data_IF_518055135360
#
_entry.id   IF_518055135360
#
_cell.length_a   1.000
_cell.length_b   1.000
_cell.length_c   1.000
_cell.angle_alpha   90.00
_cell.angle_beta   90.00
_cell.angle_gamma   90.00
#
_symmetry.space_group_name_H-M   'P 1'
#
loop_
_entity.id
_entity.type
_entity.pdbx_description
1 polymer ?
#
# COMPACT_ATOMS: atom_id res chain seq x y z
N UNK A 1 80.13 15.10 -38.04
CA UNK A 1 79.33 16.21 -38.33
C UNK A 1 77.99 16.22 -37.35
N UNK A 2 78.29 16.87 -36.24
CA UNK A 2 77.74 17.94 -35.51
C UNK A 2 76.10 17.98 -36.15
N UNK A 3 74.84 17.93 -35.06
CA UNK A 3 75.45 18.73 -33.60
C UNK A 3 73.90 18.95 -32.83
N UNK A 4 73.58 18.38 -31.36
CA UNK A 4 72.75 19.25 -30.50
C UNK A 4 71.64 18.68 -30.10
N UNK A 5 70.62 18.59 -29.46
CA UNK A 5 70.42 18.99 -28.24
C UNK A 5 69.05 18.38 -27.27
N UNK A 6 69.03 17.83 -25.84
CA UNK A 6 68.31 18.11 -25.24
C UNK A 6 66.48 18.29 -25.45
N UNK A 7 65.75 17.93 -25.04
CA UNK A 7 64.39 18.13 -24.00
C UNK A 7 63.60 17.05 -24.49
N UNK A 8 62.76 16.19 -22.71
CA UNK A 8 61.42 16.59 -22.11
C UNK A 8 60.47 15.99 -23.17
N UNK A 9 59.85 14.71 -22.22
CA UNK A 9 58.14 14.92 -22.32
C UNK A 9 57.69 13.26 -22.03
N UNK A 10 57.47 12.83 -20.96
CA UNK A 10 56.37 12.86 -19.91
C UNK A 10 55.23 12.05 -20.61
N UNK A 11 54.56 11.26 -19.87
CA UNK A 11 53.23 10.75 -20.03
C UNK A 11 52.82 9.40 -21.23
N UNK A 12 52.17 8.16 -21.28
CA UNK A 12 50.94 8.30 -19.82
C UNK A 12 50.52 6.62 -20.32
N UNK A 13 50.31 5.76 -18.65
CA UNK A 13 50.35 4.18 -18.83
C UNK A 13 48.85 4.29 -19.05
N UNK A 14 48.48 3.06 -20.06
CA UNK A 14 47.29 2.73 -20.10
C UNK A 14 47.44 1.17 -20.41
N UNK A 15 46.50 0.23 -19.75
CA UNK A 15 46.95 -0.83 -19.24
C UNK A 15 45.27 -1.41 -20.37
N UNK A 16 45.71 -1.60 -21.27
CA UNK A 16 44.57 -2.38 -21.97
C UNK A 16 43.73 -3.78 -21.59
N UNK A 17 42.46 -3.28 -21.10
CA UNK A 17 41.39 -4.30 -21.00
C UNK A 17 41.39 -5.47 -21.90
N UNK A 18 41.46 -6.82 -21.88
CA UNK A 18 40.62 -7.53 -23.14
C UNK A 18 38.99 -7.83 -22.61
N UNK A 19 38.59 -7.23 -23.97
CA UNK A 19 37.28 -7.09 -23.75
C UNK A 19 36.65 -8.29 -24.18
N UNK A 20 35.66 -9.71 -23.64
CA UNK A 20 35.12 -10.43 -24.22
C UNK A 20 33.85 -9.77 -25.21
N UNK A 21 33.92 -10.40 -26.27
CA UNK A 21 32.46 -9.62 -26.92
C UNK A 21 31.99 -11.07 -27.84
N UNK A 22 30.58 -10.76 -26.81
CA UNK A 22 29.44 -11.88 -27.23
C UNK A 22 28.78 -12.10 -28.67
N UNK A 23 28.43 -13.01 -28.89
CA UNK A 23 27.42 -13.04 -30.39
C UNK A 23 26.60 -12.06 -31.08
N UNK A 24 26.65 -11.90 -32.20
CA UNK A 24 25.35 -10.49 -31.85
C UNK A 24 24.24 -11.46 -32.38
N UNK A 25 22.97 -10.96 -32.12
CA UNK A 25 21.93 -11.67 -32.36
C UNK A 25 21.49 -10.76 -33.38
N UNK A 26 20.49 -11.92 -34.05
CA UNK A 26 19.70 -11.58 -35.47
C UNK A 26 18.57 -11.10 -35.03
N UNK A 27 18.00 -9.48 -35.22
CA UNK A 27 16.39 -9.11 -35.02
C UNK A 27 15.82 -10.18 -35.75
N UNK A 28 14.53 -10.71 -35.35
CA UNK A 28 13.43 -11.47 -35.97
C UNK A 28 12.24 -10.29 -36.46
N UNK A 29 11.89 -10.62 -37.63
CA UNK A 29 10.96 -9.05 -38.03
C UNK A 29 9.93 -9.07 -37.58
N UNK A 30 9.88 -8.33 -36.46
CA UNK A 30 8.73 -7.57 -35.76
C UNK A 30 7.61 -6.85 -37.43
N UNK A 31 6.16 -7.65 -37.10
CA UNK A 31 5.06 -7.39 -37.87
C UNK A 31 4.74 -6.38 -37.73
N UNK A 32 4.33 -4.87 -38.68
CA UNK A 32 3.28 -4.00 -38.05
C UNK A 32 3.26 -3.91 -36.48
N UNK A 33 3.69 -2.71 -35.92
CA UNK A 33 3.11 -2.33 -34.47
C UNK A 33 1.17 -2.85 -34.72
N UNK A 34 0.97 -3.67 -34.33
CA UNK A 34 -0.53 -3.66 -33.44
C UNK A 34 -1.68 -2.27 -33.17
N UNK A 35 -2.27 -1.51 -33.59
CA UNK A 35 -2.98 -0.59 -33.05
C UNK A 35 -3.38 -0.63 -31.90
N UNK A 36 -3.08 0.49 -30.93
CA UNK A 36 -3.37 0.65 -29.64
C UNK A 36 -5.32 1.04 -29.37
N UNK A 37 -5.87 1.18 -30.33
CA UNK A 37 -7.21 1.44 -30.35
C UNK A 37 -7.49 1.04 -31.88
N UNK A 38 -9.45 1.02 -32.09
CA UNK A 38 -9.98 1.18 -33.17
C UNK A 38 -11.24 1.76 -32.91
N UNK A 39 -11.70 2.51 -34.25
CA UNK A 39 -13.29 2.97 -33.88
C UNK A 39 -13.16 4.10 -34.97
N UNK A 40 -14.53 4.39 -34.65
CA UNK A 40 -14.95 5.61 -35.17
C UNK A 40 -14.55 6.94 -34.66
N UNK A 41 -13.56 7.81 -34.92
CA UNK A 41 -13.28 9.02 -34.35
C UNK A 41 -14.04 10.47 -34.50
N UNK A 42 -15.14 10.08 -34.72
CA UNK A 42 -16.34 10.87 -34.47
C UNK A 42 -17.53 10.80 -33.98
N UNK A 43 -17.44 9.51 -33.37
CA UNK A 43 -18.68 8.99 -32.48
C UNK A 43 -18.22 7.96 -31.70
N UNK A 44 -17.01 7.52 -31.43
CA UNK A 44 -16.55 6.56 -30.94
C UNK A 44 -15.66 7.06 -29.22
N UNK A 45 -15.69 7.10 -28.09
CA UNK A 45 -14.95 7.64 -27.38
C UNK A 45 -14.81 6.40 -26.38
N UNK A 46 -14.03 6.79 -25.24
CA UNK A 46 -13.98 6.59 -24.31
C UNK A 46 -13.11 7.46 -23.15
N UNK A 47 -12.81 7.05 -21.51
CA UNK A 47 -12.53 7.05 -20.53
C UNK A 47 -11.48 6.81 -20.28
N UNK A 48 -10.74 7.72 -19.88
CA UNK A 48 -8.97 7.66 -18.71
C UNK A 48 -9.41 8.40 -18.24
N UNK A 49 -9.75 8.17 -16.77
CA UNK A 49 -10.09 9.02 -15.49
C UNK A 49 -11.10 10.26 -16.09
N UNK A 50 -10.65 11.50 -15.57
CA UNK A 50 -12.03 12.26 -16.10
C UNK A 50 -11.84 12.32 -17.67
N UNK A 51 -11.00 12.25 -18.55
CA UNK A 51 -10.04 12.51 -19.95
C UNK A 51 -11.08 11.58 -20.76
N UNK A 52 -11.73 12.43 -21.61
CA UNK A 52 -12.55 11.56 -23.15
C UNK A 52 -11.10 11.43 -24.02
N UNK A 53 -11.00 10.14 -24.65
CA UNK A 53 -10.50 9.42 -25.77
C UNK A 53 -10.99 9.00 -26.62
N UNK A 54 -10.61 9.96 -28.39
CA UNK A 54 -10.88 8.96 -29.39
C UNK A 54 -9.87 8.10 -30.13
N UNK A 55 -10.27 7.90 -30.76
CA UNK A 55 -9.53 6.60 -31.23
C UNK A 55 -8.60 7.72 -32.61
N UNK A 56 -7.33 8.01 -32.86
CA UNK A 56 -6.93 8.41 -34.46
C UNK A 56 -5.78 7.82 -35.12
N UNK A 57 -5.74 7.58 -35.97
CA UNK A 57 -5.24 6.69 -36.58
C UNK A 57 -4.25 5.73 -35.92
N UNK A 58 -5.38 4.69 -35.19
CA UNK A 58 -4.28 3.44 -34.43
C UNK A 58 -4.22 4.25 -33.25
N UNK A 59 -4.51 5.38 -33.18
CA UNK A 59 -3.61 5.48 -30.84
C UNK A 59 -4.73 6.69 -30.51
N UNK A 60 -4.59 6.57 -29.38
CA UNK A 60 -5.91 7.57 -28.37
C UNK A 60 -5.30 8.76 -28.40
N UNK A 61 -6.41 9.55 -28.51
CA UNK A 61 -5.92 10.66 -27.90
C UNK A 61 -6.65 11.94 -27.35
N UNK A 62 -6.50 11.70 -25.91
CA UNK A 62 -7.23 11.97 -24.94
C UNK A 62 -6.96 13.30 -24.71
N UNK A 63 -8.15 14.01 -24.16
CA UNK A 63 -8.35 15.51 -23.61
C UNK A 63 -7.51 15.79 -22.33
N UNK A 64 -6.54 17.10 -21.89
CA UNK A 64 -5.79 17.21 -20.43
C UNK A 64 -6.31 17.58 -19.46
N UNK A 65 -7.61 17.51 -18.95
CA UNK A 65 -8.53 17.94 -17.70
C UNK A 65 -7.36 17.72 -16.37
N UNK A 66 -7.50 18.34 -15.40
CA UNK A 66 -6.87 17.97 -13.83
C UNK A 66 -8.48 16.97 -13.61
N UNK A 67 -8.07 16.21 -12.97
CA UNK A 67 -8.80 15.27 -12.57
C UNK A 67 -8.84 15.18 -11.08
N UNK A 68 -10.12 15.71 -10.29
CA UNK A 68 -10.02 15.66 -8.91
C UNK A 68 -10.48 14.65 -8.28
N UNK A 69 -9.35 13.96 -7.31
CA UNK A 69 -9.84 12.52 -6.62
C UNK A 69 -10.94 13.15 -5.64
N UNK A 70 -11.76 11.52 -5.57
CA UNK A 70 -12.92 11.44 -4.57
C UNK A 70 -14.27 12.35 -5.84
N UNK A 71 -14.33 12.92 -6.47
CA UNK A 71 -15.48 13.09 -7.31
C UNK A 71 -16.07 12.14 -8.02
N UNK A 72 -16.95 11.85 -7.87
CA UNK A 72 -17.94 10.83 -8.61
C UNK A 72 -18.54 11.70 -9.93
N UNK A 73 -17.55 10.97 -10.87
CA UNK A 73 -18.33 11.46 -12.49
C UNK A 73 -19.38 10.43 -12.46
N UNK A 74 -20.58 11.08 -12.70
CA UNK A 74 -21.55 10.38 -13.48
C UNK A 74 -21.57 9.85 -15.34
N UNK A 75 -20.75 10.18 -15.49
CA UNK A 75 -20.60 9.76 -16.98
C UNK A 75 -20.13 8.56 -17.33
N UNK A 76 -20.94 8.18 -18.74
CA UNK A 76 -20.55 6.61 -18.98
C UNK A 76 -19.00 6.42 -18.89
N UNK A 77 -18.26 5.39 -18.84
CA UNK A 77 -16.77 5.00 -18.99
C UNK A 77 -16.60 5.01 -20.43
N UNK A 78 -17.36 4.78 -21.41
CA UNK A 78 -17.51 5.07 -23.07
C UNK A 78 -18.73 5.07 -24.00
N UNK A 79 -18.82 5.64 -24.98
CA UNK A 79 -19.96 5.77 -26.08
C UNK A 79 -19.57 5.58 -27.20
N UNK A 80 -20.64 4.91 -28.22
CA UNK A 80 -20.05 3.77 -29.53
C UNK A 80 -19.80 2.67 -29.29
N UNK A 81 -18.87 2.24 -30.18
CA UNK A 81 -18.28 0.86 -29.89
C UNK A 81 -16.86 1.05 -30.07
N UNK A 82 -16.07 1.38 -29.25
CA UNK A 82 -14.26 1.45 -29.67
C UNK A 82 -13.84 0.32 -29.03
N UNK A 83 -12.50 0.23 -29.52
CA UNK A 83 -11.87 -0.90 -29.16
C UNK A 83 -10.48 -0.27 -28.53
N UNK A 84 -9.88 -0.81 -27.62
CA UNK A 84 -8.89 0.47 -27.27
C UNK A 84 -7.54 -0.63 -26.28
N UNK A 85 -6.84 0.10 -25.79
CA UNK A 85 -5.98 -0.91 -25.02
C UNK A 85 -5.52 -0.45 -24.15
N UNK A 86 -5.91 -0.82 -22.82
CA UNK A 86 -5.47 0.03 -21.17
C UNK A 86 -4.22 -0.71 -20.63
N UNK A 87 -3.18 0.15 -20.55
CA UNK A 87 -1.84 -1.10 -20.99
C UNK A 87 -1.81 -1.89 -21.51
N UNK A 88 -1.61 -3.51 -20.75
CA UNK A 88 -2.28 -4.38 -22.19
C UNK A 88 -3.32 -4.86 -22.11
N UNK A 89 -4.63 -4.52 -21.13
CA UNK A 89 -5.54 -5.21 -21.69
C UNK A 89 -6.29 -4.38 -22.57
N UNK A 90 -6.71 -5.33 -23.86
CA UNK A 90 -7.68 -5.40 -24.63
C UNK A 90 -9.30 -4.91 -24.27
N UNK A 91 -9.78 -4.12 -24.28
CA UNK A 91 -10.96 -2.90 -23.97
C UNK A 91 -12.25 -2.55 -24.96
N UNK A 92 -13.10 -3.26 -24.94
CA UNK A 92 -14.33 -2.87 -25.71
C UNK A 92 -15.77 -2.12 -25.33
N UNK A 93 -15.82 -1.45 -25.95
CA UNK A 93 -17.65 -0.73 -25.31
C UNK A 93 -18.69 -1.75 -25.75
N UNK A 94 -19.45 -1.64 -24.43
CA UNK A 94 -20.79 -2.88 -24.69
C UNK A 94 -21.50 -1.70 -23.72
N UNK A 95 -22.68 -1.17 -24.28
CA UNK A 95 -24.09 -0.62 -23.74
C UNK A 95 -23.32 0.62 -22.42
N UNK A 96 -22.22 1.08 -23.01
CA UNK A 96 -21.66 2.51 -22.06
C UNK A 96 -21.06 1.56 -21.32
N UNK A 97 -20.59 0.69 -20.97
CA UNK A 97 -20.13 0.27 -20.00
C UNK A 97 -18.23 -0.32 -20.83
N UNK A 98 -17.38 -0.67 -20.19
CA UNK A 98 -15.97 -0.65 -20.76
C UNK A 98 -15.65 -2.17 -20.44
N UNK A 99 -15.51 -3.49 -21.02
CA UNK A 99 -15.55 -4.82 -20.82
C UNK A 99 -14.08 -4.92 -21.61
N UNK A 100 -13.02 -5.10 -20.71
CA UNK A 100 -11.43 -5.26 -20.74
C UNK A 100 -11.33 -6.88 -20.24
N UNK A 101 -9.98 -7.25 -21.10
CA UNK A 101 -9.59 -8.66 -20.56
C UNK A 101 -8.51 -8.15 -19.37
N UNK A 102 -8.57 -9.18 -18.33
CA UNK A 102 -7.60 -8.94 -17.07
C UNK A 102 -6.38 -9.61 -17.12
N UNK A 103 -5.63 -9.56 -18.16
CA UNK A 103 -4.72 -9.78 -18.55
C UNK A 103 -3.51 -9.13 -17.27
N UNK A 104 -2.49 -9.72 -16.56
CA UNK A 104 -1.12 -8.58 -15.67
C UNK A 104 -0.14 -8.48 -16.85
N UNK A 105 -0.54 -6.90 -17.09
CA UNK A 105 0.20 -5.99 -17.54
C UNK A 105 1.97 -5.37 -17.29
N UNK A 106 2.88 -6.36 -16.41
CA UNK A 106 3.64 -6.33 -16.03
C UNK A 106 4.45 -5.76 -16.95
N UNK A 107 5.68 -5.36 -16.95
CA UNK A 107 6.64 -4.58 -17.62
C UNK A 107 8.21 -5.01 -16.54
N UNK A 108 8.88 -5.42 -17.95
CA UNK A 108 10.59 -5.70 -17.27
C UNK A 108 10.92 -4.72 -16.29
N UNK A 109 11.79 -4.94 -15.01
CA UNK A 109 11.56 -4.63 -13.92
C UNK A 109 12.41 -3.53 -13.70
N UNK A 110 11.92 -2.48 -13.73
CA UNK A 110 12.74 -1.52 -12.87
C UNK A 110 12.58 -1.87 -11.75
N UNK A 111 12.88 -1.66 -10.49
CA UNK A 111 13.45 -2.12 -9.01
C UNK A 111 12.03 -2.15 -8.18
N UNK A 112 11.16 -2.77 -8.48
CA UNK A 112 9.93 -3.37 -7.84
C UNK A 112 10.15 -4.62 -6.70
N UNK A 113 10.56 -4.60 -6.08
CA UNK A 113 10.56 -5.52 -4.73
C UNK A 113 8.76 -5.60 -4.48
N UNK A 114 8.39 -6.93 -4.90
CA UNK A 114 7.36 -6.88 -4.74
C UNK A 114 7.29 -8.92 -4.43
N UNK A 115 7.73 -9.25 -3.45
CA UNK A 115 7.43 -10.83 -3.35
C UNK A 115 6.22 -10.71 -2.44
N UNK A 116 4.99 -11.36 -2.97
CA UNK A 116 4.09 -11.51 -1.93
C UNK A 116 4.21 -12.55 -1.27
N UNK A 117 5.15 -12.17 -0.12
CA UNK A 117 4.91 -12.98 0.60
C UNK A 117 4.19 -11.99 1.91
N UNK A 118 3.33 -12.73 2.18
CA UNK A 118 2.10 -12.06 2.98
C UNK A 118 2.99 -10.98 3.92
N UNK A 119 2.92 -9.49 3.77
CA UNK A 119 3.63 -8.65 4.74
C UNK A 119 4.49 -9.06 5.71
N UNK A 120 5.61 -9.60 5.64
CA UNK A 120 6.13 -10.38 7.13
C UNK A 120 6.21 -9.26 8.02
N UNK A 121 5.70 -8.91 9.65
CA UNK A 121 5.55 -8.06 10.08
C UNK A 121 7.45 -8.75 11.12
N UNK A 122 8.00 -9.26 10.96
CA UNK A 122 8.87 -10.09 11.63
C UNK A 122 10.38 -10.87 11.14
N UNK A 123 10.90 -11.61 11.41
CA UNK A 123 11.51 -12.71 10.97
C UNK A 123 11.94 -13.51 11.72
N UNK A 124 11.72 -14.55 11.32
CA UNK A 124 11.68 -15.86 12.17
C UNK A 124 12.00 -15.86 13.25
N UNK A 125 11.31 -16.30 14.59
CA UNK A 125 12.14 -16.47 16.21
C UNK A 125 12.72 -14.88 16.48
N UNK A 126 12.52 -13.96 16.35
CA UNK A 126 12.84 -12.88 16.17
C UNK A 126 11.59 -12.72 17.60
N UNK A 127 12.64 -11.53 19.22
CA UNK A 127 11.97 -11.50 20.07
C UNK A 127 11.87 -9.77 19.78
N UNK A 128 10.71 -9.25 20.57
CA UNK A 128 10.57 -7.95 20.96
C UNK A 128 9.79 -7.74 21.94
N UNK A 129 9.44 -6.36 22.40
CA UNK A 129 8.18 -5.72 22.79
C UNK A 129 7.70 -4.71 22.63
N UNK A 130 6.72 -4.91 22.41
CA UNK A 130 5.28 -3.88 22.72
C UNK A 130 4.58 -3.90 24.00
N UNK A 131 4.96 -1.91 24.34
CA UNK A 131 4.93 -1.48 25.30
C UNK A 131 5.29 -2.75 26.51
N UNK A 132 5.01 -3.37 27.55
CA UNK A 132 4.80 -4.59 28.37
C UNK A 132 4.77 -5.63 27.92
N UNK A 133 4.46 -5.76 26.61
CA UNK A 133 4.25 -7.21 26.23
C UNK A 133 4.80 -7.78 25.53
N UNK A 134 5.66 -9.27 25.78
CA UNK A 134 6.88 -9.58 24.59
C UNK A 134 6.07 -10.71 23.52
N UNK A 135 6.76 -10.09 22.24
CA UNK A 135 6.55 -10.44 21.33
C UNK A 135 7.44 -11.77 20.70
N UNK A 136 6.88 -12.76 19.64
CA UNK A 136 7.67 -13.37 18.98
C UNK A 136 7.25 -13.28 17.80
N UNK A 137 7.97 -13.77 16.90
CA UNK A 137 7.82 -14.13 15.55
C UNK A 137 7.61 -15.50 15.20
N UNK A 138 6.35 -15.70 14.78
CA UNK A 138 5.63 -16.95 14.47
C UNK A 138 5.35 -17.05 13.27
N UNK A 139 5.72 -17.32 12.12
CA UNK A 139 5.49 -17.65 10.56
C UNK A 139 5.53 -16.44 10.41
N UNK A 140 6.16 -15.09 10.51
CA UNK A 140 6.09 -14.13 9.82
C UNK A 140 5.12 -13.16 10.72
N UNK A 141 4.13 -13.30 11.58
CA UNK A 141 3.16 -12.63 12.37
C UNK A 141 3.87 -12.73 13.67
N UNK A 142 3.94 -11.54 14.65
CA UNK A 142 4.62 -11.36 16.05
C UNK A 142 3.14 -11.86 16.60
N UNK A 143 3.32 -12.64 17.65
CA UNK A 143 2.34 -13.04 18.78
C UNK A 143 3.22 -12.85 19.92
N UNK A 144 2.10 -12.05 20.59
CA UNK A 144 2.66 -11.41 22.22
C UNK A 144 1.71 -11.96 23.22
N UNK A 145 2.39 -11.63 24.16
CA UNK A 145 1.49 -11.94 25.57
C UNK A 145 0.17 -10.71 25.26
N UNK A 146 -0.33 -10.83 26.61
CA UNK A 146 -2.00 -10.23 26.54
C UNK A 146 -1.61 -9.69 27.99
N UNK A 147 -0.70 -9.01 28.10
CA UNK A 147 -0.65 -7.84 29.71
C UNK A 147 -1.34 -6.60 29.38
N UNK A 148 -1.84 -6.12 31.06
CA UNK A 148 -2.90 -5.24 30.42
C UNK A 148 -2.57 -3.69 30.57
N UNK A 149 -0.61 -3.88 31.18
CA UNK A 149 0.56 -2.75 30.83
C UNK A 149 -0.15 -1.48 31.69
N UNK A 150 -0.63 -1.56 32.74
CA UNK A 150 -1.55 -0.01 33.48
C UNK A 150 -0.60 0.85 33.73
N UNK A 151 0.65 0.72 34.18
CA UNK A 151 1.66 0.97 35.03
C UNK A 151 3.01 1.66 33.78
N UNK A 152 2.63 1.06 32.52
CA UNK A 152 3.53 0.92 31.72
C UNK A 152 4.19 2.73 31.10
N UNK A 153 5.43 2.83 31.72
CA UNK A 153 5.73 4.40 31.20
C UNK A 153 7.39 3.80 30.12
N UNK A 154 7.17 3.88 29.15
CA UNK A 154 8.07 3.68 27.99
C UNK A 154 9.92 4.72 27.96
N UNK A 155 9.30 5.88 28.51
CA UNK A 155 10.93 6.75 28.59
C UNK A 155 11.61 6.49 30.16
N UNK A 156 10.76 5.84 31.24
CA UNK A 156 11.30 4.98 32.73
C UNK A 156 11.72 4.13 32.04
N UNK A 157 11.07 2.98 31.60
CA UNK A 157 11.18 1.67 31.22
C UNK A 157 13.13 1.75 30.55
N UNK A 158 12.89 2.72 29.25
CA UNK A 158 13.91 3.08 28.59
C UNK A 158 15.55 3.49 30.28
N UNK A 159 15.15 4.40 30.75
CA UNK A 159 15.71 4.77 32.35
C UNK A 159 16.47 3.42 32.91
N UNK A 160 15.47 2.69 33.12
CA UNK A 160 15.38 1.42 34.05
C UNK A 160 16.37 0.19 33.52
N UNK A 161 16.71 0.28 32.17
CA UNK A 161 17.26 -0.15 31.31
C UNK A 161 16.57 -1.41 31.24
N UNK A 162 15.24 -1.52 31.22
CA UNK A 162 14.64 -2.36 29.94
C UNK A 162 14.83 -2.48 28.73
N UNK A 163 15.02 -4.12 28.58
CA UNK A 163 15.69 -4.21 27.08
C UNK A 163 14.30 -4.39 26.11
N UNK A 164 14.29 -3.81 25.39
CA UNK A 164 13.20 -3.99 23.93
C UNK A 164 12.95 -4.98 22.73
N UNK A 165 14.72 -5.96 22.97
CA UNK A 165 14.63 -6.95 21.94
C UNK A 165 15.72 -7.42 22.41
N UNK A 166 16.13 -8.85 21.66
CA UNK A 166 16.77 -9.77 21.93
C UNK A 166 17.45 -10.14 20.85
N UNK A 167 18.94 -10.30 20.82
CA UNK A 167 19.28 -11.29 19.64
C UNK A 167 19.34 -10.01 18.45
N UNK A 168 18.86 -10.55 17.31
CA UNK A 168 19.38 -10.14 16.01
C UNK A 168 17.89 -9.94 15.41
N UNK A 169 16.88 -10.12 16.38
CA UNK A 169 15.35 -9.88 15.74
C UNK A 169 15.17 -8.53 15.70
N UNK A 170 14.54 -9.48 14.56
CA UNK A 170 13.86 -7.59 12.90
C UNK A 170 12.63 -7.89 13.03
N UNK A 171 11.94 -6.65 13.27
CA UNK A 171 10.44 -6.94 13.58
C UNK A 171 10.14 -5.01 12.60
N UNK A 172 8.76 -5.41 12.20
CA UNK A 172 7.84 -4.09 11.97
C UNK A 172 7.39 -3.43 12.69
N UNK A 173 7.57 -2.06 12.86
CA UNK A 173 6.94 -0.93 14.37
C UNK A 173 6.23 -0.07 12.50
N UNK A 174 4.59 -0.14 12.87
CA UNK A 174 4.40 0.36 12.01
C UNK A 174 4.45 0.04 10.59
N UNK A 175 5.33 1.00 9.33
CA UNK A 175 5.88 0.55 8.17
C UNK A 175 7.45 0.50 8.45
N UNK A 176 8.04 1.27 9.28
CA UNK A 176 9.35 0.98 9.46
C UNK A 176 10.06 -0.81 10.11
N UNK A 177 11.07 -0.76 9.09
CA UNK A 177 11.81 -2.00 9.86
C UNK A 177 12.77 -1.76 10.68
N UNK A 178 12.50 -2.14 11.66
CA UNK A 178 14.13 -2.46 13.30
C UNK A 178 14.60 -3.44 13.63
N UNK A 179 15.47 -2.99 13.67
CA UNK A 179 16.70 -4.33 14.49
C UNK A 179 17.20 -4.14 15.54
N UNK A 180 17.29 -5.18 16.23
CA UNK A 180 17.72 -5.12 17.64
C UNK A 180 19.49 -4.72 17.92
N UNK A 181 20.04 -3.77 18.06
CA UNK A 181 21.25 -3.85 18.68
C UNK A 181 20.78 -3.05 19.88
N UNK A 182 21.94 -3.92 21.01
CA UNK A 182 22.46 -4.05 22.39
C UNK A 182 20.35 -3.84 23.23
N UNK A 183 19.57 -4.83 22.83
CA UNK A 183 18.59 -5.09 23.64
C UNK A 183 17.45 -3.61 22.82
N UNK A 184 18.28 -2.78 22.10
CA UNK A 184 17.17 -1.44 21.63
C UNK A 184 16.96 -1.93 20.39
N UNK A 185 15.39 -1.24 19.91
CA UNK A 185 15.55 -1.48 18.64
C UNK A 185 15.80 0.02 17.90
N UNK A 186 16.13 -0.12 16.86
CA UNK A 186 16.64 0.63 15.79
C UNK A 186 15.83 0.65 14.44
N UNK A 187 14.88 1.69 14.22
CA UNK A 187 14.16 1.59 13.10
C UNK A 187 14.92 2.67 11.88
N UNK A 188 14.06 2.57 10.77
CA UNK A 188 13.80 3.17 9.50
C UNK A 188 13.00 4.27 10.19
N UNK A 189 13.36 5.47 9.15
CA UNK A 189 12.64 6.28 9.68
C UNK A 189 11.50 6.86 8.22
N UNK A 190 10.88 5.98 7.89
CA UNK A 190 9.62 6.37 6.38
C UNK A 190 8.36 6.79 7.24
N UNK A 191 8.22 7.82 6.92
CA UNK A 191 6.65 8.67 6.90
C UNK A 191 5.65 7.40 6.28
N UNK A 192 4.66 6.48 7.31
CA UNK A 192 3.95 5.70 7.09
C UNK A 192 2.47 6.51 6.29
N UNK A 193 1.98 5.68 5.41
CA UNK A 193 0.48 6.22 5.19
C UNK A 193 -0.64 6.00 6.38
N UNK A 194 -1.42 6.75 6.19
CA UNK A 194 -2.15 6.82 7.19
C UNK A 194 -2.54 5.60 7.11
N UNK A 195 -2.83 4.76 6.41
CA UNK A 195 -3.32 3.60 6.87
C UNK A 195 -2.82 1.95 7.16
N UNK A 196 -1.31 2.52 7.38
CA UNK A 196 -0.37 1.88 7.67
C UNK A 196 0.12 2.23 9.22
N UNK A 197 -0.36 3.28 9.78
CA UNK A 197 0.13 3.82 11.11
C UNK A 197 -1.11 3.04 12.15
N UNK A 198 -0.14 1.98 13.06
CA UNK A 198 -1.57 1.63 14.63
C UNK A 198 -2.27 2.92 14.59
N UNK A 199 -4.24 2.78 14.39
CA UNK A 199 -4.44 4.30 14.82
C UNK A 199 -4.69 3.79 16.50
N UNK A 200 -4.16 2.93 17.26
CA UNK A 200 -4.15 3.04 18.83
C UNK A 200 -3.05 3.46 19.23
N UNK A 201 -2.24 3.86 18.76
CA UNK A 201 -0.44 4.57 19.19
C UNK A 201 -0.74 5.16 20.59
N UNK A 202 -1.88 5.83 20.54
CA UNK A 202 -1.77 7.29 21.44
C UNK A 202 -2.89 7.65 21.97
N UNK A 203 -3.83 6.15 22.18
CA UNK A 203 -4.99 6.20 23.18
C UNK A 203 -4.69 6.15 24.52
N UNK A 204 -5.23 6.61 25.20
CA UNK A 204 -5.69 6.43 26.36
C UNK A 204 -5.45 4.73 26.77
N UNK A 205 -5.12 4.62 27.81
CA UNK A 205 -5.02 2.68 28.04
C UNK A 205 -7.19 2.42 28.59
N UNK A 206 -7.23 1.30 27.74
CA UNK A 206 -8.32 0.54 27.87
C UNK A 206 -9.50 1.21 26.93
N UNK A 207 -8.70 2.24 26.16
CA UNK A 207 -9.52 2.83 25.15
C UNK A 207 -9.73 1.48 23.71
N UNK A 208 -11.30 1.63 23.56
CA UNK A 208 -12.01 0.91 22.69
C UNK A 208 -12.02 1.21 21.13
N UNK A 209 -12.16 2.87 20.72
CA UNK A 209 -12.14 3.48 19.75
C UNK A 209 -10.90 4.99 19.69
N UNK A 210 -11.00 5.44 18.03
CA UNK A 210 -10.05 6.47 18.04
C UNK A 210 -11.44 7.88 18.53
N UNK A 211 -11.12 8.64 18.80
CA UNK A 211 -12.20 9.91 19.20
C UNK A 211 -12.25 10.23 17.41
N UNK A 212 -13.74 10.51 17.57
CA UNK A 212 -14.19 10.92 16.34
C UNK A 212 -14.76 10.12 15.58
N UNK A 213 -14.17 8.35 15.82
CA UNK A 213 -15.13 7.82 15.01
C UNK A 213 -16.95 7.66 14.96
N UNK A 214 -17.18 7.28 14.10
CA UNK A 214 -18.72 6.79 13.99
C UNK A 214 -18.92 5.60 13.10
N UNK A 215 -19.40 4.74 13.85
CA UNK A 215 -19.83 3.68 12.97
C UNK A 215 -21.35 2.74 13.42
N UNK A 216 -21.49 2.04 12.85
CA UNK A 216 -23.01 1.19 13.28
C UNK A 216 -22.58 0.18 13.87
N UNK A 217 -22.91 -0.22 15.52
CA UNK A 217 -22.96 -1.67 15.73
C UNK A 217 -24.48 -2.12 15.70
N UNK A 218 -24.48 -2.91 14.81
CA UNK A 218 -26.10 -3.76 15.07
C UNK A 218 -27.31 -2.63 14.12
N UNK A 219 -27.87 -2.35 14.84
CA UNK A 219 -29.01 -1.31 14.35
C UNK A 219 -28.56 0.69 15.21
N UNK A 220 -27.51 0.50 16.13
CA UNK A 220 -26.96 1.32 17.19
C UNK A 220 -25.64 2.40 16.30
N UNK A 221 -25.77 3.51 16.26
CA UNK A 221 -24.68 4.41 16.12
C UNK A 221 -24.11 4.53 16.96
N UNK A 222 -22.90 4.11 17.09
CA UNK A 222 -21.87 4.65 17.89
C UNK A 222 -20.83 5.92 17.24
N UNK A 223 -20.61 6.80 18.30
CA UNK A 223 -19.56 7.77 18.22
C UNK A 223 -18.48 7.77 19.38
N UNK A 224 -17.28 7.64 18.91
CA UNK A 224 -15.80 7.54 20.12
C UNK A 224 -15.79 9.36 20.70
N UNK A 225 -15.74 9.18 22.09
CA UNK A 225 -15.37 10.21 22.61
C UNK A 225 -14.02 10.39 22.95
N UNK A 226 -13.47 11.70 23.15
CA UNK A 226 -11.93 12.11 23.41
C UNK A 226 -11.13 10.99 24.76
N UNK A 227 -11.99 10.31 25.11
CA UNK A 227 -11.42 9.33 26.65
C UNK A 227 -11.80 7.88 25.44
N UNK A 228 -11.39 7.31 24.59
CA UNK A 228 -11.27 6.79 23.42
C UNK A 228 -12.39 5.41 23.89
N UNK A 229 -14.27 6.09 24.37
CA UNK A 229 -14.95 5.04 24.90
C UNK A 229 -16.12 5.35 23.67
N UNK A 230 -16.70 4.41 23.25
CA UNK A 230 -18.12 4.11 22.41
C UNK A 230 -19.16 4.54 23.10
N UNK A 231 -20.24 5.68 22.61
CA UNK A 231 -21.15 5.85 22.97
C UNK A 231 -21.86 6.26 22.03
N UNK A 232 -23.24 4.59 21.55
CA UNK A 232 -24.35 4.39 21.53
C UNK A 232 -25.42 4.93 21.39
N UNK A 233 -26.08 4.99 20.74
CA UNK A 233 -27.60 4.78 20.57
C UNK A 233 -28.48 3.49 21.55
N UNK A 234 -29.53 3.61 22.14
CA UNK A 234 -30.07 2.60 22.34
C UNK A 234 -31.42 2.10 21.76
N UNK A 235 -31.55 1.63 20.60
CA UNK A 235 -32.61 0.93 20.12
C UNK A 235 -32.84 0.06 19.93
N UNK A 236 -34.19 -0.97 20.56
CA UNK A 236 -33.72 -2.07 19.66
C UNK A 236 -33.94 -2.79 19.13
N UNK A 237 -32.60 -3.38 18.43
CA UNK A 237 -32.60 -3.83 17.34
C UNK A 237 -33.60 -5.33 17.07
N UNK A 238 -33.55 -5.30 15.72
CA UNK A 238 -34.35 -6.58 14.95
C UNK A 238 -33.65 -7.35 14.21
N UNK A 239 -33.39 -8.79 14.75
CA UNK A 239 -32.30 -9.91 13.71
C UNK A 239 -32.55 -9.56 12.93
N UNK A 240 -33.63 -9.21 12.11
CA UNK A 240 -33.80 -10.07 10.79
C UNK A 240 -33.57 -8.61 9.47
N UNK A 241 -33.57 -6.90 10.61
CA UNK A 241 -33.33 -5.90 9.73
C UNK A 241 -31.74 -5.65 9.34
N UNK A 242 -31.47 -5.98 7.76
CA UNK A 242 -30.91 -5.58 7.14
C UNK A 242 -30.55 -4.08 6.92
N UNK A 243 -29.47 -3.22 7.71
CA UNK A 243 -29.16 -2.09 7.33
C UNK A 243 -28.64 -1.60 6.05
N UNK A 244 -29.92 -1.36 5.20
CA UNK A 244 -29.18 -0.49 3.95
C UNK A 244 -28.50 0.95 4.06
N UNK A 245 -27.39 1.09 3.54
CA UNK A 245 -26.73 2.09 3.43
C UNK A 245 -25.25 1.76 4.52
N UNK A 246 -24.82 3.24 4.40
CA UNK A 246 -23.43 2.81 5.22
C UNK A 246 -23.36 2.40 6.63
N UNK A 247 -22.04 1.49 6.99
CA UNK A 247 -21.85 0.97 8.56
C UNK A 247 -21.30 1.72 9.27
N UNK A 248 -20.48 2.79 8.51
CA UNK A 248 -19.37 3.60 9.16
C UNK A 248 -19.34 4.66 8.35
N UNK A 249 -18.30 6.07 8.96
CA UNK A 249 -18.20 7.14 8.37
C UNK A 249 -16.47 7.21 8.30
N UNK A 250 -15.91 8.11 7.07
CA UNK A 250 -14.76 8.67 7.25
C UNK A 250 -13.22 7.54 7.53
N UNK A 251 -12.77 7.79 8.13
CA UNK A 251 -11.24 7.02 8.65
C UNK A 251 -11.88 6.10 9.85
N UNK A 252 -13.09 6.08 10.10
CA UNK A 252 -13.26 5.53 11.61
C UNK A 252 -12.31 4.13 11.87
N UNK A 253 -11.98 4.35 13.11
CA UNK A 253 -11.33 2.86 14.09
C UNK A 253 -12.02 2.92 14.93
N UNK A 254 -12.79 1.54 15.44
CA UNK A 254 -12.70 0.88 16.51
C UNK A 254 -12.31 -0.34 17.04
N UNK A 255 -12.96 -1.24 17.76
CA UNK A 255 -12.46 -2.52 18.45
C UNK A 255 -14.14 -3.14 18.68
N UNK A 256 -14.38 -3.98 17.91
CA UNK A 256 -15.14 -4.68 18.44
C UNK A 256 -14.91 -6.63 19.27
N UNK A 257 -15.35 -6.79 20.27
CA UNK A 257 -14.65 -7.35 20.88
C UNK A 257 -14.00 -7.52 20.94
N UNK A 258 -12.46 -8.69 20.34
CA UNK A 258 -10.92 -8.49 19.74
C UNK A 258 -10.35 -8.26 18.71
N UNK A 259 -11.90 -7.88 17.42
CA UNK A 259 -11.50 -7.34 16.36
C UNK A 259 -10.89 -6.14 16.26
N UNK A 260 -10.05 -5.83 15.15
CA UNK A 260 -10.09 -4.31 14.95
C UNK A 260 -10.82 -4.21 13.44
N UNK A 261 -11.68 -3.22 13.72
CA UNK A 261 -12.34 -2.82 12.49
C UNK A 261 -11.53 -1.29 12.09
N UNK A 262 -12.13 -0.93 10.86
CA UNK A 262 -12.04 0.02 9.56
C UNK A 262 -13.22 0.35 9.22
N UNK A 263 -13.25 1.89 8.78
CA UNK A 263 -14.01 1.97 7.89
C UNK A 263 -13.83 1.82 6.10
N UNK A 264 -13.90 0.93 5.52
CA UNK A 264 -13.70 1.28 4.00
C UNK A 264 -15.32 1.40 3.28
N UNK A 265 -15.01 2.54 2.48
CA UNK A 265 -16.19 2.93 1.73
C UNK A 265 -17.44 2.77 2.09
N UNK A 266 -17.46 3.15 3.39
CA UNK A 266 -18.62 3.47 4.42
C UNK A 266 -19.07 1.86 4.85
N UNK A 267 -18.44 0.58 4.74
CA UNK A 267 -18.64 -0.53 5.45
C UNK A 267 -17.27 -0.63 5.84
N UNK A 268 -17.66 -1.45 7.44
CA UNK A 268 -16.78 -1.94 8.52
C UNK A 268 -16.33 -3.55 7.81
N UNK A 269 -14.53 -3.01 7.87
CA UNK A 269 -13.71 -3.82 7.75
C UNK A 269 -13.07 -4.54 8.76
N UNK A 270 -13.40 -5.67 9.29
CA UNK A 270 -12.70 -5.95 10.58
C UNK A 270 -11.77 -6.99 10.60
N UNK A 271 -11.31 -7.33 11.52
CA UNK A 271 -10.38 -9.10 11.30
C UNK A 271 -11.20 -10.08 11.81
N UNK A 272 -10.51 -10.94 11.68
CA UNK A 272 -11.66 -12.33 11.70
C UNK A 272 -10.72 -13.43 13.08
N UNK A 273 -10.27 -12.31 14.20
CA UNK A 273 -10.00 -13.12 15.36
C UNK A 273 -11.53 -13.82 16.25
N UNK A 274 -11.07 -15.19 16.65
CA UNK A 274 -11.80 -15.62 17.42
C UNK A 274 -11.20 -15.39 18.81
N UNK A 275 -12.76 -14.29 19.28
CA UNK A 275 -12.58 -14.22 20.80
C UNK A 275 -12.79 -15.04 21.97
N UNK A 276 -12.35 -15.04 22.79
CA UNK A 276 -12.27 -15.79 23.79
C UNK A 276 -14.01 -15.15 24.97
#
# INVERSE_FOLDING_TARGET
>A
MKTHALLLLLAAVLVAVASATSPPRIPLPGGPAEPDCTGNSAADRWRKDCNWCSCRNGRGTCTRRLCPQGVKDDEPPCEGNPTWKDDCNSCSCVDGRAICTSEYCGGEPGPVVVESKRSLACEEGSRWRVECNWCTCEHGRGVCTEAACIDWNEAKAIEDGVVECHGDARWKKDCNWCTCVNGRGICTTLACLPSERNPYHNLPEGATCVPGSRWLQECNWCVCNDNGNAICSLRACQPDLRHDGPTCEGDSSWRQDCNNCRCVNGTSACSKRLCR
#
